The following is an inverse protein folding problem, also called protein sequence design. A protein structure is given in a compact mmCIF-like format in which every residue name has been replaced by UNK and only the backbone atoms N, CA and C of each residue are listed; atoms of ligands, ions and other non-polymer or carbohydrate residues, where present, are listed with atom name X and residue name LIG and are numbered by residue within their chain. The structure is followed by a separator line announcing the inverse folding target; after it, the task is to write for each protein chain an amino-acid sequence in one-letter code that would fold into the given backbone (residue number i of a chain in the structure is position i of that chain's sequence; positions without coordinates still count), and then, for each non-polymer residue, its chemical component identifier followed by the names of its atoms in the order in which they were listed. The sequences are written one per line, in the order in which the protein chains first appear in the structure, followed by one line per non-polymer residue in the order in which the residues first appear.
data_IF_443187451604
#
_entry.id   IF_443187451604
#
_cell.length_a   1.000
_cell.length_b   1.000
_cell.length_c   1.000
_cell.angle_alpha   90.00
_cell.angle_beta   90.00
_cell.angle_gamma   90.00
#
_symmetry.space_group_name_H-M   'P 1'
#
loop_
_entity.id
_entity.type
_entity.pdbx_description
1 polymer ?
#
# COMPACT_ATOMS: atom_id res chain seq x y z
N UNK A 1 -8.74 14.96 17.76
CA UNK A 1 -8.51 13.55 17.05
C UNK A 1 -10.29 13.98 16.90
N UNK A 2 -10.21 14.92 15.68
CA UNK A 2 -11.56 14.41 14.63
C UNK A 2 -12.16 13.81 14.15
N UNK A 3 -13.23 13.16 13.97
CA UNK A 3 -13.44 11.56 13.22
C UNK A 3 -13.52 11.57 12.14
N UNK A 4 -13.32 10.90 11.02
CA UNK A 4 -13.24 11.27 9.67
C UNK A 4 -14.40 10.47 9.34
N UNK A 5 -15.26 11.14 9.16
CA UNK A 5 -16.21 11.26 8.66
C UNK A 5 -16.12 10.58 6.81
N UNK A 6 -16.85 9.33 6.75
CA UNK A 6 -16.26 8.58 5.24
C UNK A 6 -17.40 9.78 4.69
N UNK A 7 -17.03 10.28 3.90
CA UNK A 7 -18.42 10.56 2.84
C UNK A 7 -19.00 10.02 2.31
N UNK A 8 -20.37 9.35 2.20
CA UNK A 8 -20.31 8.22 0.88
C UNK A 8 -20.29 9.09 -0.38
N UNK A 9 -19.09 8.12 -0.88
CA UNK A 9 -19.14 8.64 -2.59
C UNK A 9 -20.47 9.06 -3.24
N UNK A 10 -20.90 9.86 -3.25
CA UNK A 10 -21.99 10.54 -4.15
C UNK A 10 -22.51 9.76 -4.75
N UNK A 11 -22.95 8.50 -5.18
CA UNK A 11 -23.61 7.61 -6.67
C UNK A 11 -23.45 9.04 -7.23
N UNK A 12 -22.56 9.20 -8.47
CA UNK A 12 -22.76 9.88 -9.38
C UNK A 12 -24.18 9.64 -10.61
N UNK A 13 -24.99 10.06 -10.38
CA UNK A 13 -25.72 9.45 -11.44
C UNK A 13 -25.39 8.92 -12.72
N UNK A 14 -25.56 7.40 -12.63
CA UNK A 14 -25.04 7.14 -13.96
C UNK A 14 -26.61 7.19 -14.69
N UNK A 15 -26.41 8.46 -15.49
CA UNK A 15 -27.24 8.65 -16.52
C UNK A 15 -26.93 8.00 -17.64
N UNK A 16 -27.00 6.76 -17.64
CA UNK A 16 -26.55 5.18 -18.76
C UNK A 16 -26.50 6.58 -20.05
N UNK A 17 -25.09 6.11 -20.30
CA UNK A 17 -24.95 7.27 -21.49
C UNK A 17 -25.28 6.45 -22.55
N UNK A 18 -26.03 5.91 -22.54
CA UNK A 18 -26.63 5.53 -23.72
C UNK A 18 -27.28 6.89 -24.84
N UNK A 19 -26.73 6.64 -26.23
CA UNK A 19 -27.25 7.71 -26.77
C UNK A 19 -28.97 7.12 -27.15
N UNK A 20 -30.13 8.03 -26.63
CA UNK A 20 -31.13 7.34 -27.09
C UNK A 20 -31.28 6.65 -28.33
N UNK A 21 -31.22 5.16 -28.43
CA UNK A 21 -30.85 4.57 -29.71
C UNK A 21 -32.95 4.19 -29.67
N UNK A 22 -33.11 4.40 -30.95
CA UNK A 22 -34.32 3.53 -31.28
C UNK A 22 -34.37 2.00 -30.93
N UNK A 23 -35.58 2.04 -30.18
CA UNK A 23 -35.43 0.12 -30.21
C UNK A 23 -35.34 -0.48 -31.48
N UNK A 24 -35.63 0.31 -32.61
CA UNK A 24 -35.21 -0.63 -34.65
C UNK A 24 -33.78 0.18 -33.81
N UNK A 25 -33.10 0.86 -33.61
CA UNK A 25 -32.11 0.93 -34.12
C UNK A 25 -31.02 -0.03 -33.05
N UNK A 26 -31.56 -0.60 -31.65
CA UNK A 26 -30.85 -1.45 -31.31
C UNK A 26 -30.96 -3.14 -31.52
N UNK A 27 -32.28 -3.53 -32.16
CA UNK A 27 -32.71 -4.82 -32.71
C UNK A 27 -31.82 -4.90 -34.29
N UNK A 28 -31.17 -3.79 -34.61
CA UNK A 28 -30.04 -3.49 -36.07
C UNK A 28 -29.28 -4.00 -35.36
N UNK A 29 -28.86 -3.42 -33.85
CA UNK A 29 -27.51 -3.81 -33.50
C UNK A 29 -26.88 -5.26 -32.94
N UNK A 30 -28.48 -5.53 -32.10
CA UNK A 30 -28.31 -7.27 -32.04
C UNK A 30 -28.17 -7.65 -33.19
N UNK A 31 -28.81 -7.78 -34.33
CA UNK A 31 -28.76 -8.55 -35.83
C UNK A 31 -27.22 -8.32 -35.94
N UNK A 32 -26.24 -7.37 -36.06
CA UNK A 32 -25.41 -7.01 -36.31
C UNK A 32 -24.19 -7.80 -35.77
N UNK A 33 -24.50 -7.87 -34.53
CA UNK A 33 -24.19 -8.97 -33.18
C UNK A 33 -23.94 -10.40 -33.81
N UNK A 34 -25.27 -10.79 -34.08
CA UNK A 34 -25.18 -12.14 -34.40
C UNK A 34 -24.83 -12.70 -36.00
N UNK A 35 -24.95 -11.70 -36.37
CA UNK A 35 -24.22 -12.13 -37.95
C UNK A 35 -22.66 -12.00 -37.63
N UNK A 36 -22.30 -11.03 -36.63
CA UNK A 36 -20.41 -11.54 -36.62
C UNK A 36 -20.26 -12.88 -35.42
N UNK A 37 -21.39 -12.99 -34.65
CA UNK A 37 -20.85 -14.21 -34.24
C UNK A 37 -20.79 -15.58 -35.11
N UNK A 38 -22.00 -15.75 -35.98
CA UNK A 38 -22.45 -16.52 -37.05
C UNK A 38 -21.56 -16.49 -37.89
N UNK A 39 -20.51 -15.10 -38.34
CA UNK A 39 -19.40 -15.48 -39.70
C UNK A 39 -18.47 -16.11 -38.68
N UNK A 40 -18.23 -16.22 -37.66
CA UNK A 40 -17.37 -16.69 -36.21
C UNK A 40 -17.37 -18.23 -36.59
N UNK A 41 -18.66 -18.85 -36.31
CA UNK A 41 -18.99 -20.29 -36.38
C UNK A 41 -18.86 -20.65 -37.55
N UNK A 42 -19.27 -20.16 -38.81
CA UNK A 42 -18.87 -20.78 -40.20
C UNK A 42 -17.15 -20.51 -40.05
N UNK A 43 -16.17 -19.45 -40.03
CA UNK A 43 -15.43 -19.62 -40.05
C UNK A 43 -14.64 -20.81 -39.12
N UNK A 44 -14.95 -21.12 -37.78
CA UNK A 44 -14.49 -22.46 -37.30
C UNK A 44 -14.80 -23.85 -37.64
N UNK A 45 -16.05 -24.00 -38.17
CA UNK A 45 -16.34 -24.90 -39.10
C UNK A 45 -16.02 -24.95 -40.75
N UNK A 46 -15.39 -24.19 -41.02
CA UNK A 46 -14.49 -24.56 -42.29
C UNK A 46 -12.95 -24.65 -41.89
N UNK A 47 -12.35 -23.98 -40.79
CA UNK A 47 -10.84 -24.31 -40.16
C UNK A 47 -11.22 -25.88 -39.97
N UNK A 48 -12.22 -26.06 -39.24
CA UNK A 48 -12.01 -27.99 -38.60
C UNK A 48 -12.32 -28.38 -39.58
N UNK A 49 -12.93 -28.24 -41.11
CA UNK A 49 -13.22 -29.15 -42.26
C UNK A 49 -11.99 -29.40 -42.97
N UNK A 50 -11.38 -28.11 -42.86
CA UNK A 50 -9.78 -28.39 -43.68
C UNK A 50 -8.72 -28.97 -43.06
N UNK A 51 -9.23 -28.58 -41.67
CA UNK A 51 -8.00 -29.77 -40.70
C UNK A 51 -8.65 -31.24 -41.11
N UNK A 52 -9.33 -31.47 -41.45
CA UNK A 52 -10.04 -33.14 -41.33
C UNK A 52 -9.53 -33.43 -43.16
N UNK A 53 -8.99 -32.74 -43.97
CA UNK A 53 -8.76 -33.07 -45.32
C UNK A 53 -7.21 -33.29 -45.41
N UNK A 54 -6.37 -32.45 -44.73
CA UNK A 54 -4.36 -32.64 -44.77
C UNK A 54 -4.27 -33.34 -43.43
N UNK A 55 -5.07 -34.52 -43.11
CA UNK A 55 -4.43 -35.70 -42.12
C UNK A 55 -3.51 -36.51 -43.03
N UNK A 56 -3.20 -36.45 -44.34
CA UNK A 56 -1.85 -37.47 -44.70
C UNK A 56 -0.80 -36.45 -45.76
N UNK A 57 -0.73 -35.22 -45.39
CA UNK A 57 0.61 -34.47 -45.76
C UNK A 57 1.56 -34.35 -44.68
N UNK A 58 3.06 -35.24 -45.10
CA UNK A 58 4.07 -35.14 -43.83
C UNK A 58 4.71 -33.47 -44.45
N UNK A 59 4.31 -32.93 -43.60
CA UNK A 59 5.33 -31.35 -43.53
C UNK A 59 6.71 -31.32 -43.51
N UNK A 60 7.45 -30.76 -44.27
CA UNK A 60 8.89 -30.35 -44.26
C UNK A 60 8.90 -29.68 -42.94
N UNK A 61 9.88 -29.50 -42.74
CA UNK A 61 10.26 -28.31 -41.29
C UNK A 61 10.52 -26.90 -41.97
N UNK A 62 10.97 -26.58 -43.45
CA UNK A 62 10.60 -25.28 -43.79
C UNK A 62 9.68 -24.75 -44.72
N UNK A 63 8.72 -26.27 -44.80
CA UNK A 63 7.07 -25.49 -45.30
C UNK A 63 6.27 -24.96 -43.70
N UNK A 64 6.53 -26.02 -42.71
CA UNK A 64 6.07 -25.54 -41.20
C UNK A 64 6.44 -23.85 -41.17
N UNK A 65 7.99 -23.43 -41.00
CA UNK A 65 7.97 -22.48 -40.66
C UNK A 65 7.66 -21.23 -41.69
N UNK A 66 7.20 -21.68 -42.88
CA UNK A 66 6.93 -20.43 -43.98
C UNK A 66 5.58 -20.32 -43.79
N UNK A 67 4.87 -21.59 -43.21
CA UNK A 67 3.24 -21.91 -43.15
C UNK A 67 3.28 -20.56 -41.92
N UNK A 68 3.73 -20.81 -40.68
CA UNK A 68 3.83 -19.83 -39.39
C UNK A 68 3.87 -18.58 -40.07
N UNK A 69 5.17 -18.26 -40.76
CA UNK A 69 5.17 -16.54 -40.91
C UNK A 69 4.19 -15.75 -41.81
N UNK A 70 3.51 -17.03 -42.80
CA UNK A 70 2.20 -16.50 -43.66
C UNK A 70 1.10 -16.14 -42.49
N UNK A 71 1.02 -17.04 -41.56
CA UNK A 71 0.08 -17.10 -40.49
C UNK A 71 -0.28 -15.74 -39.58
N UNK A 72 1.31 -15.66 -39.72
CA UNK A 72 1.38 -14.38 -38.43
C UNK A 72 1.23 -12.87 -39.22
N UNK A 73 2.07 -13.22 -40.36
CA UNK A 73 1.31 -12.12 -41.48
C UNK A 73 0.15 -11.54 -41.54
N UNK A 74 -0.85 -13.01 -42.05
CA UNK A 74 -2.01 -12.50 -42.52
C UNK A 74 -2.50 -12.22 -41.36
N UNK A 75 -2.06 -12.49 -39.81
CA UNK A 75 -3.17 -12.26 -38.40
C UNK A 75 -2.81 -10.86 -38.37
N UNK A 76 -1.58 -10.00 -38.90
CA UNK A 76 -1.30 -8.81 -38.61
C UNK A 76 -2.27 -8.00 -39.03
N UNK A 77 -2.26 -8.53 -40.74
CA UNK A 77 -2.80 -7.77 -41.77
C UNK A 77 -4.51 -7.42 -41.30
N UNK A 78 -4.66 -8.93 -41.17
CA UNK A 78 -6.23 -9.04 -40.40
C UNK A 78 -6.71 -7.93 -39.27
N UNK A 79 -5.42 -7.80 -38.50
CA UNK A 79 -5.84 -7.02 -37.17
C UNK A 79 -5.73 -5.47 -37.59
N UNK A 80 -4.51 -4.97 -38.16
CA UNK A 80 -4.46 -3.61 -39.28
C UNK A 80 -5.53 -3.23 -40.00
N UNK A 81 -6.08 -4.32 -40.57
CA UNK A 81 -7.41 -3.65 -41.35
C UNK A 81 -8.56 -3.65 -40.63
N UNK A 82 -8.70 -4.01 -39.61
CA UNK A 82 -9.61 -3.76 -38.21
C UNK A 82 -9.53 -2.51 -37.93
N UNK A 83 -8.23 -2.36 -38.06
CA UNK A 83 -8.21 -1.17 -36.78
C UNK A 83 -8.40 0.57 -37.42
N UNK A 84 -7.52 -0.20 -39.25
CA UNK A 84 -8.32 1.12 -39.96
C UNK A 84 -9.53 1.13 -40.46
N UNK A 85 -10.44 -0.17 -40.53
CA UNK A 85 -11.70 0.07 -40.62
C UNK A 85 -12.57 0.97 -39.70
N UNK A 86 -12.07 0.03 -38.24
CA UNK A 86 -12.69 1.12 -37.05
C UNK A 86 -12.43 2.29 -37.00
N UNK A 87 -11.10 2.67 -37.04
CA UNK A 87 -10.57 4.18 -37.05
C UNK A 87 -11.76 5.06 -38.13
N UNK A 88 -11.33 4.42 -39.18
CA UNK A 88 -12.53 5.23 -40.48
C UNK A 88 -13.90 5.11 -39.81
N UNK A 89 -14.37 4.22 -39.35
CA UNK A 89 -15.64 4.34 -38.81
C UNK A 89 -16.42 5.20 -37.61
N UNK A 90 -14.98 5.68 -37.14
CA UNK A 90 -15.23 6.44 -35.92
C UNK A 90 -14.64 7.69 -36.33
N UNK A 91 -13.89 8.18 -36.88
CA UNK A 91 -13.19 9.36 -37.16
C UNK A 91 -14.21 10.28 -38.11
N UNK A 92 -14.63 9.41 -39.13
CA UNK A 92 -15.60 10.19 -40.06
C UNK A 92 -16.47 11.02 -39.87
N UNK A 93 -17.34 10.37 -38.75
CA UNK A 93 -18.53 10.82 -38.58
C UNK A 93 -18.24 11.86 -37.39
N UNK A 94 -17.03 11.96 -36.37
CA UNK A 94 -16.87 13.14 -35.40
C UNK A 94 -16.36 14.01 -36.40
N UNK A 95 -15.74 14.25 -37.55
CA UNK A 95 -14.86 14.75 -38.12
C UNK A 95 -16.16 15.82 -39.25
N UNK A 96 -17.22 14.96 -39.73
CA UNK A 96 -18.17 15.96 -39.98
C UNK A 96 -19.40 16.43 -39.40
N UNK A 97 -19.58 16.12 -37.55
CA UNK A 97 -20.22 16.23 -36.85
C UNK A 97 -19.45 17.78 -36.75
N UNK A 98 -17.81 17.80 -36.15
CA UNK A 98 -17.42 18.91 -36.07
C UNK A 98 -17.66 20.15 -37.38
N UNK A 99 -17.30 19.95 -38.41
CA UNK A 99 -16.56 20.22 -39.18
C UNK A 99 -18.07 20.99 -40.20
N UNK A 100 -19.30 20.73 -39.54
CA UNK A 100 -20.71 20.76 -40.39
C UNK A 100 -20.63 21.27 -41.65
N UNK A 101 -20.51 20.39 -42.37
CA UNK A 101 -20.36 20.36 -44.27
C UNK A 101 -21.77 20.20 -44.88
N UNK A 102 -21.76 20.56 -45.87
CA UNK A 102 -22.79 20.43 -46.65
C UNK A 102 -23.40 18.82 -47.00
N UNK A 103 -22.92 17.94 -47.02
CA UNK A 103 -22.80 16.63 -47.07
C UNK A 103 -22.97 16.03 -45.64
N UNK A 104 -23.12 16.67 -44.26
CA UNK A 104 -23.27 16.29 -42.75
C UNK A 104 -24.49 15.69 -42.90
N UNK A 105 -24.90 14.33 -42.67
CA UNK A 105 -26.31 13.53 -42.65
C UNK A 105 -27.06 14.23 -41.07
N UNK A 106 -28.00 13.87 -40.82
CA UNK A 106 -28.72 14.70 -39.67
C UNK A 106 -28.13 13.64 -38.68
N UNK A 107 -27.95 12.59 -38.31
CA UNK A 107 -27.66 11.76 -37.64
C UNK A 107 -26.21 11.98 -37.10
N UNK A 108 -25.01 12.59 -37.82
CA UNK A 108 -23.79 12.84 -37.64
C UNK A 108 -23.56 14.38 -36.73
N UNK A 109 -24.74 15.50 -37.39
CA UNK A 109 -25.00 16.99 -36.79
C UNK A 109 -25.52 16.10 -35.23
N UNK A 110 -26.43 15.74 -34.59
CA UNK A 110 -26.68 15.24 -33.41
C UNK A 110 -25.68 14.55 -32.43
N UNK A 111 -24.64 14.20 -33.03
CA UNK A 111 -23.22 13.82 -32.44
C UNK A 111 -22.58 15.30 -31.62
N UNK A 112 -22.44 16.12 -31.99
CA UNK A 112 -21.73 17.12 -32.02
C UNK A 112 -22.30 17.42 -29.86
N UNK A 113 -22.81 17.50 -29.35
CA UNK A 113 -23.14 17.64 -28.00
C UNK A 113 -22.60 16.51 -27.08
N UNK A 114 -22.43 15.32 -27.61
CA UNK A 114 -22.14 13.90 -27.00
C UNK A 114 -19.80 14.44 -27.34
N UNK A 115 -20.20 14.93 -28.08
CA UNK A 115 -18.22 14.95 -28.95
C UNK A 115 -18.29 16.09 -27.68
N UNK A 116 -18.13 17.07 -27.24
CA UNK A 116 -18.46 18.49 -26.42
C UNK A 116 -18.48 17.81 -25.56
N UNK A 117 -19.72 17.05 -24.71
CA UNK A 117 -19.07 16.49 -23.56
C UNK A 117 -17.77 15.39 -22.92
N UNK A 118 -17.65 14.53 -24.18
CA UNK A 118 -16.38 13.89 -23.98
C UNK A 118 -15.19 14.47 -24.13
N UNK A 119 -15.45 15.81 -24.70
CA UNK A 119 -13.86 16.33 -24.49
C UNK A 119 -13.74 17.31 -23.47
N UNK A 120 -15.26 17.74 -22.72
CA UNK A 120 -14.50 18.04 -21.70
C UNK A 120 -14.53 17.46 -20.30
N UNK A 121 -15.07 15.87 -20.69
CA UNK A 121 -14.49 14.89 -19.44
C UNK A 121 -13.08 14.91 -19.70
N UNK A 122 -13.20 14.44 -21.26
CA UNK A 122 -11.43 14.46 -21.62
C UNK A 122 -10.11 15.27 -20.67
N UNK A 123 -10.38 16.71 -21.06
CA UNK A 123 -9.69 17.50 -20.42
C UNK A 123 -9.75 17.62 -19.04
N UNK A 124 -11.29 17.23 -18.59
CA UNK A 124 -10.97 17.13 -16.76
C UNK A 124 -9.84 15.82 -16.38
N UNK A 125 -10.34 14.67 -17.20
CA UNK A 125 -9.07 13.29 -16.54
C UNK A 125 -8.13 14.09 -17.20
N UNK A 126 -7.63 14.35 -17.97
CA UNK A 126 -6.34 14.84 -18.48
C UNK A 126 -5.51 15.70 -16.67
N UNK A 127 -6.24 16.22 -16.82
CA UNK A 127 -6.07 17.34 -15.68
C UNK A 127 -5.78 16.74 -13.98
N UNK A 128 -7.05 16.00 -14.14
CA UNK A 128 -6.55 15.76 -12.60
C UNK A 128 -5.77 14.29 -12.92
N UNK A 129 -5.24 13.48 -13.90
CA UNK A 129 -3.69 12.86 -13.99
C UNK A 129 -2.82 13.18 -13.86
N UNK A 130 -2.82 14.63 -14.61
CA UNK A 130 -1.48 16.14 -14.16
C UNK A 130 -0.80 15.48 -12.96
N UNK A 131 -2.23 16.24 -12.50
CA UNK A 131 -1.97 16.83 -10.97
C UNK A 131 -2.15 15.57 -9.57
N UNK A 132 -2.39 14.36 -10.51
CA UNK A 132 -1.94 13.02 -9.30
C UNK A 132 -0.32 13.06 -10.07
N UNK A 133 -0.19 12.85 -11.23
CA UNK A 133 1.22 12.48 -11.50
C UNK A 133 2.35 13.70 -9.95
N UNK A 134 1.98 14.91 -10.54
CA UNK A 134 2.72 16.15 -9.39
C UNK A 134 2.62 15.89 -8.01
N UNK A 135 1.35 15.05 -7.40
CA UNK A 135 1.51 14.74 -6.22
C UNK A 135 2.53 13.24 -6.00
N UNK A 136 2.76 12.30 -6.74
CA UNK A 136 3.47 11.45 -6.94
C UNK A 136 4.80 11.54 -7.02
N UNK A 137 4.82 12.78 -7.97
CA UNK A 137 6.59 13.21 -7.82
C UNK A 137 6.99 13.86 -6.79
N UNK A 138 5.97 14.70 -5.76
CA UNK A 138 6.41 15.12 -4.64
C UNK A 138 6.74 14.59 -3.25
N UNK A 139 5.32 13.12 -3.60
CA UNK A 139 5.72 12.17 -2.57
C UNK A 139 7.17 11.17 -2.91
N UNK A 140 7.58 10.94 -4.21
CA UNK A 140 8.91 10.57 -3.92
C UNK A 140 9.93 11.32 -3.91
N UNK A 141 9.94 12.18 -4.05
CA UNK A 141 11.01 13.51 -3.98
C UNK A 141 11.17 13.39 -2.10
N UNK A 142 9.85 13.64 -1.12
CA UNK A 142 9.98 13.38 0.02
C UNK A 142 10.14 12.02 0.92
N UNK A 143 10.19 11.07 -0.03
CA UNK A 143 10.36 9.43 0.45
C UNK A 143 12.10 9.47 -0.23
N UNK A 144 12.56 10.06 -0.82
CA UNK A 144 14.04 10.46 -1.22
C UNK A 144 15.11 10.91 0.06
N UNK A 145 14.30 12.63 0.37
CA UNK A 145 14.53 13.22 1.50
C UNK A 145 14.62 12.29 2.46
N UNK A 146 13.55 11.43 2.90
CA UNK A 146 13.42 10.89 4.12
C UNK A 146 14.40 9.43 4.10
N UNK A 147 14.93 8.86 3.31
CA UNK A 147 15.86 8.58 3.38
C UNK A 147 17.15 8.74 3.66
N UNK A 148 17.32 9.60 2.53
CA UNK A 148 18.85 10.69 3.01
C UNK A 148 18.57 11.18 4.59
N UNK A 149 17.77 11.72 4.62
CA UNK A 149 17.77 12.25 6.86
C UNK A 149 17.65 10.90 7.55
N UNK A 150 16.83 9.52 7.45
CA UNK A 150 17.69 8.46 7.59
C UNK A 150 19.20 7.90 7.92
N UNK A 151 19.42 8.16 6.79
CA UNK A 151 21.07 7.38 6.60
C UNK A 151 21.70 8.47 7.86
N UNK A 152 21.51 10.21 7.32
CA UNK A 152 22.69 10.78 8.44
C UNK A 152 22.14 10.38 9.77
N UNK A 153 20.75 10.28 9.89
CA UNK A 153 20.31 10.22 11.54
C UNK A 153 20.96 8.97 12.35
N UNK A 154 21.27 7.54 11.18
CA UNK A 154 21.99 6.43 11.83
C UNK A 154 23.66 6.99 11.81
N UNK A 155 24.14 8.24 10.96
CA UNK A 155 25.76 7.82 10.97
C UNK A 155 26.05 8.97 12.04
N UNK A 156 24.77 10.13 12.65
CA UNK A 156 25.21 10.92 13.53
C UNK A 156 25.10 10.30 15.08
N UNK A 157 23.52 9.42 14.85
CA UNK A 157 23.54 8.37 16.44
C UNK A 157 25.06 7.27 16.67
N UNK A 158 25.76 6.84 15.43
CA UNK A 158 26.76 6.25 15.71
C UNK A 158 27.94 7.11 16.36
N UNK A 159 28.27 8.41 15.53
CA UNK A 159 28.96 9.05 16.10
C UNK A 159 28.80 9.59 17.37
N UNK A 160 27.56 10.39 18.23
CA UNK A 160 27.11 10.38 19.47
C UNK A 160 27.75 8.90 20.45
N UNK A 161 27.41 8.00 20.03
CA UNK A 161 27.65 6.71 20.90
C UNK A 161 28.94 6.97 20.72
N UNK A 162 29.86 7.12 19.95
CA UNK A 162 31.39 6.69 19.86
C UNK A 162 31.72 8.19 21.06
N UNK A 163 31.49 9.31 20.50
CA UNK A 163 31.70 9.97 21.58
C UNK A 163 30.81 10.14 23.10
N UNK A 164 30.05 9.35 23.98
CA UNK A 164 29.57 9.24 24.34
C UNK A 164 30.01 8.44 25.16
N UNK A 165 30.51 7.01 24.48
CA UNK A 165 31.92 6.09 25.15
C UNK A 165 33.15 6.99 25.59
N UNK A 166 33.80 7.63 24.69
CA UNK A 166 34.70 8.43 24.83
C UNK A 166 34.80 9.36 25.86
N UNK A 167 33.46 9.93 26.04
CA UNK A 167 33.04 10.50 27.34
C UNK A 167 33.27 9.84 28.57
N UNK A 168 32.13 8.83 28.53
CA UNK A 168 32.34 7.66 29.84
C UNK A 168 33.40 7.56 30.12
N UNK A 169 34.75 6.88 29.07
CA UNK A 169 36.38 6.46 29.35
C UNK A 169 36.96 7.92 29.90
N UNK A 170 36.58 9.01 29.57
CA UNK A 170 37.44 9.89 30.15
C UNK A 170 36.94 10.38 31.60
N UNK A 171 35.43 10.26 31.76
CA UNK A 171 35.13 10.32 33.14
C UNK A 171 35.76 8.98 34.03
N UNK A 172 35.88 7.81 33.42
CA UNK A 172 36.35 6.28 34.40
C UNK A 172 38.15 6.84 34.59
N UNK A 173 38.62 7.33 33.13
CA UNK A 173 39.99 8.08 33.41
C UNK A 173 40.22 9.23 34.89
N UNK A 174 38.88 10.00 35.64
CA UNK A 174 39.59 10.45 36.39
C UNK A 174 39.15 10.31 37.82
N UNK A 175 40.57 9.03 37.86
CA UNK A 175 40.40 8.70 39.53
C UNK A 175 41.37 9.52 40.54
N UNK A 176 41.24 10.75 40.62
CA UNK A 176 41.91 11.47 41.44
C UNK A 176 41.32 11.86 42.53
N UNK A 177 40.63 10.53 43.70
CA UNK A 177 40.23 10.47 45.19
C UNK A 177 40.23 9.30 45.59
N UNK A 178 41.35 8.75 45.98
CA UNK A 178 41.26 7.36 46.18
C UNK A 178 41.03 7.31 47.92
N UNK A 179 40.73 8.39 48.27
CA UNK A 179 40.57 8.68 49.82
C UNK A 179 38.72 8.70 49.73
N UNK A 180 37.86 8.87 48.09
CA UNK A 180 36.75 8.54 48.05
C UNK A 180 35.80 7.18 48.35
N UNK A 181 37.21 6.74 47.40
CA UNK A 181 36.58 5.26 47.93
C UNK A 181 36.51 4.47 48.58
N UNK A 182 37.84 4.70 49.55
CA UNK A 182 37.87 4.29 51.29
C UNK A 182 37.02 4.79 52.34
N UNK A 183 36.28 6.39 51.66
CA UNK A 183 35.33 6.51 53.07
C UNK A 183 33.85 5.87 52.06
N UNK A 184 33.94 5.35 50.69
CA UNK A 184 32.27 4.86 50.48
C UNK A 184 32.83 3.42 50.71
N UNK A 185 33.73 2.57 51.05
CA UNK A 185 33.69 1.40 51.47
C UNK A 185 33.34 1.50 52.87
N UNK A 186 34.08 2.42 53.28
CA UNK A 186 33.82 2.40 54.84
C UNK A 186 32.35 2.84 55.52
N UNK A 187 31.89 3.76 54.68
CA UNK A 187 30.22 4.08 55.26
C UNK A 187 29.58 2.14 54.66
N UNK A 188 29.60 1.93 53.94
CA UNK A 188 29.22 0.80 53.49
C UNK A 188 29.09 -0.23 54.46
N UNK A 189 30.51 -0.59 55.14
CA UNK A 189 30.53 -1.33 56.24
C UNK A 189 29.96 -1.06 57.42
N UNK A 190 29.94 0.57 57.61
CA UNK A 190 29.01 0.54 58.68
C UNK A 190 27.21 0.83 58.60
N UNK A 191 27.00 0.68 57.71
CA UNK A 191 25.50 0.73 57.23
C UNK A 191 25.22 -0.57 57.31
N UNK A 192 25.78 -1.93 57.03
CA UNK A 192 25.84 -3.20 57.10
C UNK A 192 26.02 -3.37 58.85
N UNK A 193 26.76 -3.28 59.59
CA UNK A 193 26.73 -3.10 60.80
C UNK A 193 25.77 -2.64 61.72
N UNK A 194 25.22 -1.51 60.99
CA UNK A 194 23.75 -0.81 61.73
C UNK A 194 22.65 -1.50 61.14
N UNK A 195 22.72 -1.70 60.24
CA UNK A 195 21.83 -2.85 59.65
C UNK A 195 21.36 -3.96 60.54
N UNK A 196 22.88 -4.99 60.83
CA UNK A 196 22.93 -6.33 61.27
C UNK A 196 22.59 -5.86 63.15
N UNK A 197 22.59 -4.89 63.23
CA UNK A 197 22.37 -4.03 64.95
C UNK A 197 20.73 -3.88 65.15
N UNK A 198 20.11 -3.39 63.48
CA UNK A 198 18.75 -3.30 64.01
C UNK A 198 18.14 -4.32 63.96
N UNK A 199 18.44 -5.89 62.71
CA UNK A 199 17.95 -7.19 62.91
C UNK A 199 18.05 -8.08 64.28
N UNK A 200 19.06 -7.56 64.69
CA UNK A 200 18.99 -8.14 65.97
C UNK A 200 17.95 -7.46 67.03
N UNK A 201 17.91 -6.26 67.10
CA UNK A 201 17.09 -5.26 67.82
C UNK A 201 15.52 -5.48 67.46
N UNK A 202 15.50 -5.66 66.31
CA UNK A 202 14.02 -6.04 65.97
C UNK A 202 13.78 -7.59 66.07
N UNK A 203 14.46 -8.34 65.89
CA UNK A 203 14.04 -9.98 66.21
C UNK A 203 14.12 -10.04 67.80
N UNK A 204 14.45 -9.25 68.95
CA UNK A 204 14.58 -9.61 70.29
C UNK A 204 13.30 -8.66 70.61
N UNK A 205 12.70 -7.32 70.00
CA UNK A 205 11.28 -6.82 70.82
C UNK A 205 10.68 -7.62 70.31
N UNK A 206 10.30 -8.21 68.95
CA UNK A 206 9.09 -9.52 68.52
C UNK A 206 9.15 -10.52 69.15
N UNK A 207 9.89 -11.03 70.19
CA UNK A 207 10.20 -12.43 70.83
C UNK A 207 10.13 -11.63 72.48
N UNK A 208 10.29 -10.70 72.48
CA UNK A 208 9.55 -9.57 74.41
C UNK A 208 8.14 -9.83 73.64
N UNK A 209 7.47 -9.34 72.78
CA UNK A 209 6.04 -8.53 72.50
C UNK A 209 5.41 -10.33 72.57
N UNK A 210 5.54 -11.26 72.01
CA UNK A 210 5.23 -12.49 72.27
C UNK A 210 5.95 -13.11 73.45
N UNK A 211 6.44 -13.02 73.91
CA UNK A 211 6.78 -13.76 75.20
C UNK A 211 5.96 -13.01 76.68
N UNK A 212 5.47 -11.27 76.39
CA UNK A 212 5.23 -10.94 77.46
C UNK A 212 3.86 -11.20 77.45
N UNK A 213 3.10 -12.02 76.49
CA UNK A 213 1.36 -12.34 76.67
C UNK A 213 0.79 -11.62 76.36
N UNK A 214 1.20 -10.21 75.81
CA UNK A 214 0.29 -9.48 74.98
C UNK A 214 -0.37 -9.51 73.66
N UNK A 215 -2.05 -9.51 73.33
CA UNK A 215 -2.23 -9.79 72.41
C UNK A 215 -1.91 -9.36 71.61
N UNK A 216 -0.59 -9.66 71.02
CA UNK A 216 -0.21 -8.77 69.28
C UNK A 216 -1.05 -9.62 68.38
N UNK A 217 -2.12 -10.06 68.20
CA UNK A 217 -2.58 -11.08 66.80
C UNK A 217 -3.87 -9.55 66.81
N UNK A 218 -4.67 -9.11 67.55
CA UNK A 218 -5.65 -8.14 67.41
C UNK A 218 -4.99 -6.57 67.05
N UNK A 219 -3.64 -6.54 67.36
CA UNK A 219 -3.23 -5.33 67.14
C UNK A 219 -2.26 -4.78 65.75
N UNK A 220 -3.15 -4.35 65.06
CA UNK A 220 -2.41 -4.34 63.39
C UNK A 220 -0.95 -3.44 63.84
N UNK A 221 -0.40 -2.76 64.50
CA UNK A 221 0.96 -2.02 65.05
C UNK A 221 2.03 -3.31 65.39
N UNK A 222 1.33 -3.66 66.37
CA UNK A 222 2.01 -5.21 66.78
C UNK A 222 2.48 -6.32 66.14
N UNK A 223 1.04 -6.97 65.13
CA UNK A 223 1.19 -7.23 64.21
C UNK A 223 2.21 -7.10 63.13
N UNK A 224 2.44 -6.68 62.06
CA UNK A 224 3.07 -5.33 61.88
C UNK A 224 4.67 -5.81 62.34
N UNK A 225 5.27 -5.41 63.61
CA UNK A 225 6.45 -5.50 63.71
C UNK A 225 6.73 -7.06 64.39
N UNK A 226 5.77 -8.07 64.35
CA UNK A 226 6.23 -9.17 64.45
C UNK A 226 6.59 -10.39 63.36
N UNK A 227 4.79 -9.84 62.44
CA UNK A 227 5.67 -10.68 61.53
C UNK A 227 6.19 -10.08 60.07
N UNK A 228 6.24 -8.48 59.69
CA UNK A 228 6.82 -7.98 58.60
C UNK A 228 7.99 -8.97 58.23
N UNK A 229 7.83 -9.52 57.07
CA UNK A 229 8.60 -10.66 56.61
C UNK A 229 9.72 -9.66 55.99
N UNK A 230 11.15 -10.56 56.01
CA UNK A 230 12.16 -9.78 56.06
C UNK A 230 12.13 -9.93 54.48
N UNK A 231 12.30 -8.51 53.91
CA UNK A 231 12.65 -8.35 52.82
C UNK A 231 14.13 -8.60 52.20
N UNK A 232 14.56 -10.12 52.48
CA UNK A 232 15.70 -10.28 51.55
C UNK A 232 16.14 -9.89 50.12
N UNK A 233 16.37 -8.98 50.43
CA UNK A 233 17.67 -8.56 49.18
C UNK A 233 18.69 -7.32 49.56
#
# INVERSE_FOLDING_TARGET
MEDGGDTPMLDGHIESSHLPLSEDEEKILALYDRIQELRLEIAIINAQQSHQSDDTATFTDEETQKAQSELLETRAQYVLRNDVTEAVMTANPILKAVHSNTETAPIERELLPYIERRDEVSVLVATQASQTNEVWKALTKVQGDTLQKSRQNVTLAAELFELADQAKLKKRVSPNNSKMMKEQERLEAEVKASKQKWRVMKGVAGGIIVGSGVDWVQDDELRDVVLDPETDE
#
